data_IF_062343402644
#
_entry.id   IF_062343402644
#
_cell.length_a   1.000
_cell.length_b   1.000
_cell.length_c   1.000
_cell.angle_alpha   90.00
_cell.angle_beta   90.00
_cell.angle_gamma   90.00
#
_symmetry.space_group_name_H-M   'P 1'
#
loop_
_entity.id
_entity.type
_entity.pdbx_description
1 polymer ?
#
# COMPACT_ATOMS: atom_id res chain seq x y z
N UNK A 1 46.16 -63.52 -11.73
CA UNK A 1 46.45 -62.37 -12.53
C UNK A 1 45.24 -61.99 -12.81
N UNK A 2 44.74 -60.80 -12.63
CA UNK A 2 43.61 -60.49 -12.89
C UNK A 2 43.16 -58.70 -12.62
N UNK A 3 43.78 -57.97 -13.30
CA UNK A 3 43.60 -56.26 -12.66
C UNK A 3 41.94 -55.69 -12.96
N UNK A 4 41.75 -55.08 -11.17
CA UNK A 4 40.58 -54.64 -11.17
C UNK A 4 40.44 -52.81 -11.61
N UNK A 5 39.25 -52.87 -12.74
CA UNK A 5 39.40 -51.21 -13.25
C UNK A 5 38.35 -50.79 -12.43
N UNK A 6 38.85 -49.80 -11.69
CA UNK A 6 38.30 -49.02 -10.35
C UNK A 6 37.35 -47.69 -11.41
N UNK A 7 35.97 -48.10 -11.82
CA UNK A 7 35.34 -47.25 -12.91
C UNK A 7 35.26 -46.11 -11.58
N UNK A 8 35.42 -44.48 -11.77
CA UNK A 8 35.43 -43.37 -11.08
C UNK A 8 33.98 -42.95 -11.49
N UNK A 9 32.83 -42.85 -11.16
CA UNK A 9 31.89 -42.11 -11.64
C UNK A 9 32.27 -40.93 -10.88
N UNK A 10 32.14 -39.71 -11.99
CA UNK A 10 32.10 -38.26 -11.01
C UNK A 10 30.63 -38.17 -11.41
N UNK A 11 30.31 -37.42 -10.47
CA UNK A 11 29.49 -36.98 -10.12
C UNK A 11 29.26 -35.35 -10.35
N UNK A 12 28.88 -34.74 -11.17
CA UNK A 12 28.40 -33.35 -12.00
C UNK A 12 27.38 -32.74 -10.99
N UNK A 13 28.14 -32.05 -10.24
CA UNK A 13 27.09 -31.12 -9.58
C UNK A 13 26.28 -29.91 -10.55
N UNK A 14 25.02 -30.42 -10.72
CA UNK A 14 24.60 -28.62 -11.04
C UNK A 14 24.51 -27.70 -10.20
N UNK A 15 25.14 -26.71 -10.23
CA UNK A 15 24.92 -25.71 -9.27
C UNK A 15 23.84 -25.11 -9.86
N UNK A 16 22.70 -25.12 -9.42
CA UNK A 16 21.51 -23.84 -9.85
C UNK A 16 21.71 -22.91 -9.31
N UNK A 17 22.37 -21.89 -10.56
CA UNK A 17 22.27 -20.62 -9.40
C UNK A 17 21.02 -19.93 -9.30
N UNK A 18 20.78 -19.48 -8.35
CA UNK A 18 19.47 -19.04 -7.80
C UNK A 18 19.50 -17.84 -8.19
N UNK A 19 19.12 -17.00 -9.44
CA UNK A 19 18.72 -15.62 -9.83
C UNK A 19 18.31 -14.94 -8.93
N UNK A 20 18.34 -14.56 -7.10
CA UNK A 20 17.42 -14.13 -6.78
C UNK A 20 16.40 -12.66 -7.43
N UNK A 21 15.76 -12.04 -7.69
CA UNK A 21 14.72 -10.89 -8.41
C UNK A 21 15.23 -9.71 -8.40
N UNK A 22 16.03 -9.36 -9.43
CA UNK A 22 16.76 -8.25 -9.62
C UNK A 22 16.26 -7.23 -8.57
N UNK A 23 17.16 -6.24 -7.90
CA UNK A 23 16.11 -4.84 -7.61
C UNK A 23 15.49 -4.15 -8.10
N UNK A 24 13.68 -4.05 -7.97
CA UNK A 24 13.20 -3.45 -8.52
C UNK A 24 13.94 -2.05 -8.38
N UNK A 25 14.81 -0.94 -9.31
CA UNK A 25 14.54 0.08 -8.93
C UNK A 25 13.39 1.08 -8.00
N UNK A 26 14.36 1.74 -7.43
CA UNK A 26 12.67 2.65 -6.78
C UNK A 26 12.27 3.51 -7.17
N UNK A 27 11.28 3.39 -7.40
CA UNK A 27 10.49 4.72 -8.21
C UNK A 27 11.06 5.87 -7.95
N UNK A 28 11.15 6.79 -9.05
CA UNK A 28 11.35 8.49 -9.22
C UNK A 28 10.16 9.31 -8.47
N UNK A 29 11.00 10.34 -7.66
CA UNK A 29 9.58 11.40 -7.22
C UNK A 29 8.52 11.54 -8.39
N UNK A 30 8.98 11.95 -9.55
CA UNK A 30 8.29 12.42 -10.78
C UNK A 30 7.54 11.06 -10.80
N UNK A 31 7.69 9.94 -11.24
CA UNK A 31 6.72 8.77 -11.26
C UNK A 31 5.85 8.68 -10.47
N UNK A 32 6.18 8.73 -9.03
CA UNK A 32 5.35 8.79 -7.80
C UNK A 32 4.34 9.88 -7.96
N UNK A 33 4.65 10.93 -8.33
CA UNK A 33 3.89 12.45 -8.43
C UNK A 33 2.76 11.93 -9.36
N UNK A 34 3.11 11.52 -10.84
CA UNK A 34 2.32 11.22 -11.57
C UNK A 34 1.29 10.16 -11.82
N UNK A 35 1.79 9.27 -10.57
CA UNK A 35 0.64 8.11 -10.53
C UNK A 35 -0.21 8.60 -9.36
N UNK A 36 0.23 9.57 -8.54
CA UNK A 36 -0.83 10.17 -7.36
C UNK A 36 -1.72 11.00 -8.15
N UNK A 37 -1.22 11.71 -8.78
CA UNK A 37 -2.11 12.51 -9.87
C UNK A 37 -3.87 11.93 -10.47
N UNK A 38 -3.40 10.44 -11.50
CA UNK A 38 -4.05 10.06 -11.33
C UNK A 38 -5.01 9.20 -10.90
N UNK A 39 -4.12 8.80 -9.43
CA UNK A 39 -5.28 8.32 -8.19
C UNK A 39 -6.21 9.02 -8.28
N UNK A 40 -5.71 10.30 -7.94
CA UNK A 40 -6.84 11.59 -7.15
C UNK A 40 -7.50 11.74 -8.26
N UNK A 41 -7.39 11.96 -9.75
CA UNK A 41 -8.69 11.43 -10.58
C UNK A 41 -9.64 10.88 -10.26
N UNK A 42 -8.83 9.42 -10.25
CA UNK A 42 -10.02 8.32 -10.12
C UNK A 42 -10.05 8.33 -9.08
N UNK A 43 -10.31 8.19 -8.04
CA UNK A 43 -10.95 8.76 -6.70
C UNK A 43 -11.92 9.46 -6.75
N UNK A 44 -11.86 11.10 -7.35
CA UNK A 44 -12.83 12.06 -7.25
C UNK A 44 -14.17 11.45 -8.08
N UNK A 45 -13.23 10.23 -9.40
CA UNK A 45 -14.73 9.81 -10.21
C UNK A 45 -15.46 8.54 -9.66
N UNK A 46 -14.79 7.95 -9.06
CA UNK A 46 -14.94 6.59 -8.82
C UNK A 46 -15.39 6.10 -7.20
N UNK A 47 -15.52 7.08 -6.58
CA UNK A 47 -15.83 6.50 -5.03
C UNK A 47 -16.73 7.66 -4.58
N UNK A 48 -17.72 7.69 -4.26
CA UNK A 48 -18.66 8.72 -3.91
C UNK A 48 -18.31 9.09 -2.54
N UNK A 49 -18.35 10.54 -2.28
CA UNK A 49 -18.13 11.32 -0.88
C UNK A 49 -16.45 11.69 -0.89
N UNK A 50 -15.78 10.89 -2.21
CA UNK A 50 -14.30 11.27 -1.73
C UNK A 50 -13.73 12.64 -2.22
N UNK A 51 -14.66 13.64 -3.04
CA UNK A 51 -14.70 14.49 -3.53
C UNK A 51 -14.60 15.59 -2.33
N UNK A 52 -15.59 15.60 -0.96
CA UNK A 52 -15.89 16.09 0.01
C UNK A 52 -14.74 15.87 0.45
N UNK A 53 -14.09 14.64 1.33
CA UNK A 53 -13.30 14.39 1.94
C UNK A 53 -12.13 14.78 1.27
N UNK A 54 -11.77 14.91 0.14
CA UNK A 54 -10.25 15.63 -0.42
C UNK A 54 -10.26 17.27 0.09
N UNK A 55 -11.98 17.85 -0.14
CA UNK A 55 -12.36 19.10 0.52
C UNK A 55 -11.55 19.18 1.68
N UNK A 56 -12.38 18.83 2.71
CA UNK A 56 -12.10 18.77 4.23
C UNK A 56 -11.01 18.49 4.70
N UNK A 57 -10.38 17.42 4.64
CA UNK A 57 -9.14 16.63 5.08
C UNK A 57 -7.78 17.84 5.35
N UNK A 58 -7.23 17.82 6.32
CA UNK A 58 -5.87 18.09 6.32
C UNK A 58 -4.80 17.67 5.69
N UNK A 59 -4.68 16.38 5.35
CA UNK A 59 -4.03 16.12 4.69
C UNK A 59 -4.76 14.88 3.77
N UNK A 60 -3.88 13.97 2.78
CA UNK A 60 -4.31 12.86 2.09
C UNK A 60 -2.69 11.78 1.65
N UNK A 61 -2.83 11.16 2.41
CA UNK A 61 -1.72 10.01 1.95
C UNK A 61 -2.53 9.15 0.72
N UNK A 62 -1.75 8.85 -0.62
CA UNK A 62 -2.17 8.62 -1.55
C UNK A 62 -1.28 7.16 -1.66
N UNK A 63 -1.24 6.24 -2.12
CA UNK A 63 -0.50 4.95 -2.32
C UNK A 63 -1.44 4.77 -4.01
N UNK A 64 -0.93 5.03 -4.60
CA UNK A 64 -1.61 4.83 -6.49
C UNK A 64 -0.85 3.50 -6.82
N UNK A 65 -0.57 2.53 -6.16
CA UNK A 65 -0.06 1.07 -6.59
C UNK A 65 0.09 0.40 -5.30
N UNK A 66 -0.51 -0.15 -4.63
CA UNK A 66 -0.26 -1.39 -3.94
C UNK A 66 -0.18 -2.83 -4.29
N UNK A 67 0.83 -3.36 -4.98
CA UNK A 67 0.95 -4.74 -4.91
C UNK A 67 0.40 -5.46 -4.40
N UNK A 68 -0.16 -6.63 -4.36
CA UNK A 68 -0.34 -7.84 -3.13
C UNK A 68 -0.60 -9.35 -3.75
N UNK A 69 0.68 -9.73 -3.24
CA UNK A 69 1.17 -11.15 -3.73
C UNK A 69 1.37 -12.07 -2.57
N UNK A 70 0.93 -13.43 -2.97
CA UNK A 70 1.34 -14.55 -2.04
C UNK A 70 0.53 -16.24 -2.12
N UNK A 71 0.93 -16.87 -2.01
CA UNK A 71 0.33 -18.28 -1.66
C UNK A 71 -0.45 -18.43 -0.56
N UNK A 72 0.59 -18.67 0.65
CA UNK A 72 0.12 -19.39 1.97
C UNK A 72 0.04 -18.22 2.89
N UNK A 73 1.57 -17.62 2.56
CA UNK A 73 1.51 -16.44 3.23
C UNK A 73 2.21 -14.83 2.14
N UNK A 74 1.55 -13.85 2.21
CA UNK A 74 1.70 -13.41 1.37
C UNK A 74 2.35 -11.63 1.91
N UNK A 75 2.70 -10.84 1.07
CA UNK A 75 2.75 -9.05 0.91
C UNK A 75 2.20 -8.46 0.53
N UNK A 76 2.10 -7.01 0.81
CA UNK A 76 1.77 -5.66 0.33
C UNK A 76 2.75 -4.90 -0.10
N UNK A 77 3.08 -4.40 -0.85
CA UNK A 77 4.15 -3.73 -1.06
C UNK A 77 3.65 -2.18 -1.85
N UNK A 78 3.30 -0.67 -1.79
CA UNK A 78 3.39 0.07 -2.65
C UNK A 78 4.07 1.28 -2.36
N UNK A 79 4.14 2.41 -2.99
CA UNK A 79 4.84 3.60 -2.92
C UNK A 79 3.80 4.97 -2.83
N UNK A 80 3.44 5.81 -2.39
CA UNK A 80 3.03 7.05 -2.73
C UNK A 80 3.65 8.37 -2.04
N UNK A 81 2.78 9.50 -1.82
CA UNK A 81 3.18 10.69 -1.60
C UNK A 81 1.66 11.56 -0.43
N UNK A 82 2.37 11.98 0.67
CA UNK A 82 1.26 12.64 1.35
C UNK A 82 1.28 14.18 1.04
N UNK A 83 -0.17 14.31 0.29
CA UNK A 83 -0.69 15.93 0.26
C UNK A 83 -0.89 16.51 0.88
N UNK A 84 -0.91 18.04 1.49
CA UNK A 84 -0.94 18.92 1.88
C UNK A 84 -1.36 19.85 1.45
N UNK A 85 -2.97 20.96 1.39
CA UNK A 85 -3.11 21.85 1.12
C UNK A 85 -2.76 21.96 -0.74
N UNK A 86 -2.78 20.19 -1.03
CA UNK A 86 -2.61 20.38 -2.83
C UNK A 86 -1.22 19.81 -2.85
N UNK A 87 0.07 20.26 -2.35
CA UNK A 87 1.41 19.79 -2.62
C UNK A 87 2.26 18.76 -1.68
N UNK A 88 2.94 18.17 -2.45
CA UNK A 88 3.13 17.00 -1.77
C UNK A 88 4.35 17.42 -0.50
N UNK A 89 4.16 16.99 0.10
CA UNK A 89 4.93 16.95 1.77
C UNK A 89 5.82 15.72 1.95
N UNK A 90 5.87 14.82 1.19
CA UNK A 90 6.71 13.80 1.38
C UNK A 90 6.44 12.68 0.58
N UNK A 91 7.33 11.76 0.44
CA UNK A 91 6.97 10.33 -0.02
C UNK A 91 6.70 9.49 1.12
N UNK A 92 6.03 8.45 1.07
CA UNK A 92 5.63 7.03 1.67
C UNK A 92 5.62 5.75 1.06
N UNK A 93 6.04 4.43 1.90
CA UNK A 93 5.91 3.09 1.23
C UNK A 93 4.62 2.75 2.19
N UNK A 94 4.25 1.96 1.90
CA UNK A 94 3.48 1.06 2.29
C UNK A 94 4.04 -0.89 2.44
N UNK A 95 3.77 -1.26 3.49
CA UNK A 95 4.19 -2.36 3.45
C UNK A 95 3.05 -3.32 4.65
N UNK A 96 2.29 -4.46 4.50
CA UNK A 96 1.46 -5.41 5.08
C UNK A 96 1.64 -6.97 4.94
N UNK A 97 1.97 -7.23 5.66
CA UNK A 97 1.57 -9.05 5.54
C UNK A 97 0.19 -9.60 5.55
N UNK A 98 -0.18 -10.57 4.37
CA UNK A 98 -1.11 -10.86 4.48
C UNK A 98 -1.53 -12.67 4.87
N UNK A 99 -2.01 -13.15 5.03
CA UNK A 99 -2.18 -15.00 5.53
C UNK A 99 -3.38 -15.39 4.46
N UNK A 100 -3.64 -15.96 4.30
CA UNK A 100 -4.31 -16.54 3.33
C UNK A 100 -4.50 -17.13 2.14
N UNK A 101 -5.32 -17.89 1.50
CA UNK A 101 -5.51 -19.23 0.31
C UNK A 101 -5.57 -17.67 -0.56
N UNK A 102 -5.03 -16.83 -1.15
CA UNK A 102 -5.02 -16.23 -2.35
C UNK A 102 -4.08 -16.43 -3.16
N UNK A 103 -4.42 -17.37 -4.53
CA UNK A 103 -3.41 -17.33 -5.46
C UNK A 103 -3.33 -16.41 -6.35
N UNK A 104 -2.67 -15.45 -6.75
CA UNK A 104 -2.34 -14.01 -7.50
C UNK A 104 -1.38 -13.29 -7.20
N UNK A 105 -1.95 -12.29 -8.19
CA UNK A 105 -1.25 -11.08 -7.94
C UNK A 105 -2.37 -9.55 -8.06
N UNK A 106 -2.79 -9.08 -6.97
CA UNK A 106 -3.86 -8.28 -6.89
C UNK A 106 -3.11 -6.21 -6.70
N UNK A 107 -3.85 -5.82 -7.51
CA UNK A 107 -3.02 -4.13 -7.49
C UNK A 107 -4.40 -3.53 -6.92
N UNK A 108 -4.32 -2.52 -6.01
CA UNK A 108 -5.11 -1.64 -5.28
C UNK A 108 -4.57 -0.46 -5.16
N UNK A 109 -5.44 0.74 -4.57
CA UNK A 109 -4.93 1.78 -5.02
C UNK A 109 -5.92 2.30 -3.35
N UNK A 110 -4.93 2.96 -2.51
CA UNK A 110 -5.20 3.41 -1.22
C UNK A 110 -5.08 5.44 -0.76
N UNK A 111 -6.23 5.54 -0.25
CA UNK A 111 -5.84 6.71 0.37
C UNK A 111 -6.40 6.49 2.14
N UNK A 112 -5.74 7.45 2.20
CA UNK A 112 -5.64 7.75 4.07
C UNK A 112 -6.23 9.44 4.07
N UNK A 113 -7.22 9.97 4.10
CA UNK A 113 -7.63 10.70 4.81
C UNK A 113 -7.05 11.20 6.28
N UNK A 114 -6.75 12.77 6.83
CA UNK A 114 -6.51 12.75 8.11
C UNK A 114 -7.25 14.16 8.08
N UNK A 115 -8.50 13.39 8.99
CA UNK A 115 -9.45 14.87 9.16
C UNK A 115 -9.02 16.04 10.25
N UNK A 116 -7.89 15.46 11.03
CA UNK A 116 -7.54 16.13 11.93
C UNK A 116 -6.04 16.54 12.50
N UNK A 117 -5.95 18.01 12.46
CA UNK A 117 -4.16 18.22 12.63
C UNK A 117 -2.98 17.28 13.38
N UNK A 118 -3.95 17.43 14.35
CA UNK A 118 -3.28 16.06 15.60
C UNK A 118 -3.06 14.52 14.58
N UNK A 119 -4.00 14.02 14.32
CA UNK A 119 -3.67 12.90 13.76
C UNK A 119 -2.40 13.11 12.25
N UNK A 120 -2.76 14.11 11.45
CA UNK A 120 -1.69 14.32 10.41
C UNK A 120 -0.68 14.30 10.77
N UNK A 121 -0.39 15.39 12.11
CA UNK A 121 0.90 15.19 13.06
C UNK A 121 1.86 14.14 13.68
N UNK A 122 0.49 13.58 14.10
CA UNK A 122 0.92 12.05 14.56
C UNK A 122 1.60 11.16 13.75
N UNK A 123 1.17 11.00 12.45
CA UNK A 123 1.60 10.16 11.13
C UNK A 123 3.03 11.07 10.95
N UNK A 124 3.10 12.67 10.71
CA UNK A 124 4.13 12.89 10.04
C UNK A 124 5.72 12.41 11.11
N UNK A 125 5.11 12.25 12.56
CA UNK A 125 6.56 11.79 13.49
C UNK A 125 6.44 10.84 13.70
N UNK A 126 6.11 9.77 12.87
CA UNK A 126 6.17 8.76 13.05
C UNK A 126 7.56 7.81 11.95
N UNK A 127 8.36 6.76 12.43
CA UNK A 127 9.30 6.83 11.20
C UNK A 127 8.37 5.49 10.77
N UNK A 128 7.51 4.94 11.08
CA UNK A 128 6.95 3.85 10.91
C UNK A 128 5.15 3.61 11.33
N UNK A 129 4.29 4.20 10.62
CA UNK A 129 2.94 4.42 11.47
C UNK A 129 2.17 3.40 11.04
N UNK A 130 2.04 2.57 12.07
CA UNK A 130 0.27 1.33 11.82
C UNK A 130 -0.64 1.12 12.14
N UNK A 131 -1.55 0.58 10.88
CA UNK A 131 -2.57 1.13 11.28
C UNK A 131 -2.90 -0.07 12.33
N UNK A 132 -3.36 0.24 13.49
CA UNK A 132 -4.64 -0.70 14.60
C UNK A 132 -3.34 -0.40 15.47
N UNK A 133 -1.87 -0.26 15.55
CA UNK A 133 -1.33 -0.12 16.86
C UNK A 133 -0.83 1.75 16.93
N UNK A 134 -0.94 2.35 15.91
CA UNK A 134 -0.51 3.75 15.60
C UNK A 134 -2.10 4.50 16.34
N UNK A 135 -2.80 3.87 14.99
CA UNK A 135 -4.12 4.84 15.51
C UNK A 135 -5.36 3.71 14.80
N UNK A 136 -6.76 3.99 14.48
CA UNK A 136 -7.58 3.60 14.57
C UNK A 136 -8.13 4.09 12.98
N UNK A 137 -8.21 3.56 11.61
CA UNK A 137 -9.21 3.89 10.71
C UNK A 137 -9.95 3.35 10.31
N UNK A 138 -11.03 4.46 10.21
CA UNK A 138 -12.70 3.48 9.57
C UNK A 138 -12.32 3.39 7.73
N UNK A 139 -12.82 2.28 7.72
CA UNK A 139 -13.17 1.68 6.69
C UNK A 139 -14.29 1.70 6.28
N UNK A 140 -14.93 2.84 5.01
CA UNK A 140 -16.37 2.90 4.78
C UNK A 140 -16.22 1.59 4.53
N UNK A 141 -18.02 1.11 4.32
CA UNK A 141 -18.28 0.01 3.70
C UNK A 141 -19.19 0.84 2.42
N UNK A 142 -20.19 0.07 1.95
CA UNK A 142 -20.85 0.67 0.71
C UNK A 142 -22.36 1.71 1.81
N UNK A 143 -21.83 2.94 1.18
CA UNK A 143 -22.53 4.18 1.29
C UNK A 143 -21.61 5.13 1.82
N UNK A 144 -20.29 5.54 1.46
CA UNK A 144 -19.93 6.35 2.14
C UNK A 144 -19.99 7.58 2.31
N UNK A 145 -20.87 7.92 0.95
CA UNK A 145 -21.69 9.54 1.39
C UNK A 145 -22.60 9.63 2.66
N UNK A 146 -23.26 8.34 3.21
CA UNK A 146 -24.04 8.24 4.36
C UNK A 146 -23.36 8.28 5.74
N UNK A 147 -22.74 7.68 5.49
CA UNK A 147 -21.04 8.00 6.89
C UNK A 147 -20.25 8.98 7.06
N UNK A 148 -20.18 9.46 5.97
CA UNK A 148 -19.19 11.07 6.24
C UNK A 148 -19.82 11.88 6.84
N UNK A 149 -21.34 12.28 7.16
CA UNK A 149 -21.80 13.34 7.95
C UNK A 149 -21.81 12.71 9.38
N UNK A 150 -21.67 11.18 9.84
CA UNK A 150 -21.71 11.27 11.33
C UNK A 150 -20.04 10.48 11.66
N UNK A 151 -19.08 10.61 10.87
CA UNK A 151 -18.48 9.81 11.14
C UNK A 151 -16.97 10.54 11.10
N UNK A 152 -16.83 11.76 10.54
CA UNK A 152 -16.09 12.71 10.23
C UNK A 152 -15.84 13.32 11.59
N UNK A 153 -17.01 13.56 12.53
CA UNK A 153 -16.77 14.02 13.76
C UNK A 153 -15.75 13.07 14.93
N UNK A 154 -16.16 11.64 14.65
CA UNK A 154 -15.68 10.70 15.61
C UNK A 154 -14.53 9.87 14.98
N UNK A 155 -14.37 10.10 13.88
CA UNK A 155 -12.75 9.07 13.01
C UNK A 155 -11.80 10.43 12.44
N UNK A 156 -10.90 10.32 13.51
CA UNK A 156 -9.47 11.25 13.14
C UNK A 156 -9.17 10.91 11.87
N UNK A 157 -9.39 9.77 11.24
CA UNK A 157 -8.64 9.07 10.23
C UNK A 157 -9.41 8.29 9.40
N UNK A 158 -9.58 8.46 8.18
CA UNK A 158 -10.48 7.49 7.24
C UNK A 158 -9.42 7.06 5.84
N UNK A 159 -9.77 5.66 5.62
CA UNK A 159 -9.15 4.72 4.54
C UNK A 159 -9.98 4.40 3.81
N UNK A 160 -9.91 4.52 2.13
CA UNK A 160 -10.45 4.42 1.33
C UNK A 160 -9.41 3.46 0.48
N UNK A 161 -9.75 1.99 0.38
CA UNK A 161 -9.14 1.26 -0.61
C UNK A 161 -10.28 1.09 -2.56
N UNK A 162 -9.79 1.20 -3.47
CA UNK A 162 -10.22 1.33 -4.33
C UNK A 162 -9.19 0.90 -5.72
N UNK A 163 -9.98 0.36 -6.62
CA UNK A 163 -8.97 0.02 -7.96
C UNK A 163 -9.65 0.44 -9.37
N UNK A 164 -9.34 -1.05 -10.61
CA UNK A 164 -9.41 -0.49 -11.39
C UNK A 164 -11.48 -0.88 -11.79
N UNK A 165 -11.77 -1.90 -10.71
CA UNK A 165 -12.94 -1.99 -10.53
C UNK A 165 -13.86 -1.01 -9.48
N UNK A 166 -13.61 -0.11 -9.28
CA UNK A 166 -14.07 1.12 -8.00
C UNK A 166 -13.49 0.76 -7.07
N UNK A 167 -14.87 1.06 -6.29
CA UNK A 167 -14.77 0.73 -4.50
C UNK A 167 -14.59 -0.49 -3.94
N UNK A 168 -13.77 -0.87 -3.73
CA UNK A 168 -13.32 -2.43 -2.56
C UNK A 168 -13.78 -2.45 -1.16
N UNK A 169 -15.43 -3.07 -0.99
CA UNK A 169 -15.75 -2.98 -0.07
C UNK A 169 -15.51 -3.90 0.99
N UNK A 170 -14.80 -3.58 1.76
CA UNK A 170 -14.34 -4.87 3.08
C UNK A 170 -12.80 -5.04 3.12
N UNK A 171 -12.18 -4.30 1.64
CA UNK A 171 -10.80 -4.56 1.72
C UNK A 171 -10.22 -4.20 3.35
N UNK A 172 -9.30 -4.66 3.71
CA UNK A 172 -8.86 -4.55 4.69
C UNK A 172 -7.47 -3.47 4.91
N UNK A 173 -7.08 -2.58 5.89
CA UNK A 173 -5.96 -1.82 5.78
C UNK A 173 -5.34 -2.32 6.87
N UNK A 174 -6.09 -3.01 7.93
CA UNK A 174 -5.27 -3.56 9.38
C UNK A 174 -3.95 -4.21 8.88
N UNK A 175 -3.08 -3.59 10.18
CA UNK A 175 -1.42 -4.44 10.00
C UNK A 175 -0.49 -3.52 8.63
N UNK A 176 -1.44 -2.95 8.10
CA UNK A 176 -0.47 -1.80 7.02
C UNK A 176 0.42 -0.95 7.98
N UNK A 177 1.73 -1.17 7.23
CA UNK A 177 2.78 -0.20 8.37
C UNK A 177 3.58 0.71 6.77
N UNK A 178 2.91 2.17 7.46
CA UNK A 178 3.36 3.45 6.38
C UNK A 178 4.70 3.74 6.76
N UNK A 179 5.92 4.20 6.02
CA UNK A 179 7.36 4.09 6.54
C UNK A 179 7.56 5.48 5.27
N UNK A 180 8.38 6.48 6.06
CA UNK A 180 8.86 7.63 5.21
C UNK A 180 9.56 7.13 4.01
N UNK A 181 10.02 7.64 2.91
CA UNK A 181 11.33 7.06 2.18
C UNK A 181 11.65 8.58 1.34
N UNK A 182 12.93 8.32 1.47
CA UNK A 182 13.50 9.76 0.26
C UNK A 182 13.76 9.26 -1.37
N UNK A 183 12.64 10.30 -1.81
CA UNK A 183 13.18 10.27 -3.03
C UNK A 183 13.20 11.69 -4.12
#
# INVERSE_FOLDING_TARGET
MSLSRRAFLGLLGVVAAFAGPAPTAAKSAEEIESRVDRALVELRETVPGAAELLETAKGVLIMPNVVKGGLVVGGAYGEGALRVGGATEGYYSVAAASFGLQIGVQTTKQALFFMTESALEGFRRSDGWEIGADAEVTVPGDGLSAQLNTTTERNPIIGVVFGQDGFLAGASLEGAKYSPISR
#
